data_IF_993622026266
#
_entry.id   IF_993622026266
#
_cell.length_a   1.000
_cell.length_b   1.000
_cell.length_c   1.000
_cell.angle_alpha   90.00
_cell.angle_beta   90.00
_cell.angle_gamma   90.00
#
_symmetry.space_group_name_H-M   'P 1'
#
loop_
_entity.id
_entity.type
_entity.pdbx_description
1 polymer ?
#
# COMPACT_ATOMS: atom_id res chain seq x y z
N UNK A 1 -3.44 -5.84 4.79
CA UNK A 1 -4.14 -7.39 4.72
C UNK A 1 -2.29 -8.13 5.08
N UNK A 2 -2.41 -8.63 5.76
CA UNK A 2 -1.62 -9.71 7.09
C UNK A 2 -2.26 -10.91 6.21
N UNK A 3 -2.05 -11.56 4.78
CA UNK A 3 -2.17 -12.82 4.41
C UNK A 3 -1.76 -14.09 5.50
N UNK A 4 -2.82 -14.91 5.42
CA UNK A 4 -2.75 -15.93 6.04
C UNK A 4 -1.21 -16.61 5.61
N UNK A 5 -0.50 -17.51 6.27
CA UNK A 5 0.79 -18.04 6.05
C UNK A 5 0.66 -19.23 5.20
N UNK A 6 1.33 -19.06 3.20
CA UNK A 6 0.71 -20.11 2.59
C UNK A 6 1.00 -21.56 2.80
N UNK A 7 1.82 -22.07 3.91
CA UNK A 7 1.96 -23.35 4.67
C UNK A 7 0.16 -23.81 5.38
N UNK A 8 -0.58 -23.22 5.98
CA UNK A 8 -1.91 -23.45 5.72
C UNK A 8 -2.68 -23.33 4.95
N UNK A 9 -2.60 -22.99 3.64
CA UNK A 9 -3.81 -22.99 2.78
C UNK A 9 -3.86 -24.62 1.87
N UNK A 10 -2.40 -24.63 1.59
CA UNK A 10 -2.17 -26.02 1.02
C UNK A 10 -3.30 -27.06 1.33
N UNK A 11 -3.52 -27.17 2.17
CA UNK A 11 -4.85 -28.54 2.76
C UNK A 11 -5.85 -28.09 3.19
N UNK A 12 -6.55 -26.81 2.88
CA UNK A 12 -7.99 -26.11 3.11
C UNK A 12 -8.58 -26.46 2.20
N UNK A 13 -10.04 -26.91 1.74
CA UNK A 13 -10.89 -27.21 0.79
C UNK A 13 -11.21 -25.51 0.15
N UNK A 14 -11.87 -25.51 -0.78
CA UNK A 14 -12.06 -24.06 -0.87
C UNK A 14 -13.14 -23.06 -0.23
N UNK A 15 -13.61 -23.70 -0.14
CA UNK A 15 -15.08 -23.51 1.26
C UNK A 15 -14.35 -23.16 2.59
N UNK A 16 -13.61 -23.59 2.89
CA UNK A 16 -12.81 -23.55 4.34
C UNK A 16 -11.41 -22.32 4.14
N UNK A 17 -11.34 -21.92 2.93
CA UNK A 17 -10.28 -20.76 2.37
C UNK A 17 -11.07 -19.58 2.12
N UNK A 18 -12.28 -19.88 1.67
CA UNK A 18 -13.50 -18.40 1.61
C UNK A 18 -14.13 -18.15 3.04
N UNK A 19 -14.24 -19.30 4.05
CA UNK A 19 -14.94 -19.22 5.76
C UNK A 19 -13.46 -18.21 5.94
N UNK A 20 -12.04 -18.58 5.51
CA UNK A 20 -11.11 -17.83 6.20
C UNK A 20 -10.96 -16.36 6.05
N UNK A 21 -11.17 -16.11 4.67
CA UNK A 21 -11.01 -14.92 4.09
C UNK A 21 -12.27 -14.51 4.49
N UNK A 22 -13.41 -14.79 4.64
CA UNK A 22 -14.63 -13.94 5.11
C UNK A 22 -14.43 -13.53 7.10
N UNK A 23 -14.38 -14.55 7.83
CA UNK A 23 -13.58 -13.93 8.83
C UNK A 23 -12.34 -13.09 8.98
N UNK A 24 -11.18 -12.94 8.48
CA UNK A 24 -10.52 -11.95 8.51
C UNK A 24 -11.01 -10.51 7.99
N UNK A 25 -12.17 -10.70 6.75
CA UNK A 25 -12.83 -9.60 6.38
C UNK A 25 -13.56 -8.70 7.63
N UNK A 26 -14.56 -9.56 8.28
CA UNK A 26 -15.32 -9.20 9.31
C UNK A 26 -14.80 -9.08 10.52
N UNK A 27 -13.33 -9.70 10.72
CA UNK A 27 -12.54 -9.34 11.88
C UNK A 27 -11.80 -7.33 11.58
N UNK A 28 -11.83 -7.39 10.42
CA UNK A 28 -11.22 -6.15 10.26
C UNK A 28 -12.79 -4.91 10.11
N UNK A 29 -13.76 -5.46 9.22
CA UNK A 29 -14.24 -4.08 9.60
C UNK A 29 -15.44 -3.81 10.63
N UNK A 30 -15.17 -5.04 11.61
CA UNK A 30 -15.83 -4.80 13.22
C UNK A 30 -14.64 -3.94 13.92
N UNK A 31 -12.74 -3.90 13.57
CA UNK A 31 -11.88 -2.76 14.29
C UNK A 31 -12.54 -1.32 13.69
N UNK A 32 -12.72 -1.55 12.22
CA UNK A 32 -12.94 0.15 11.53
C UNK A 32 -14.10 0.22 12.63
N UNK A 33 -15.01 -0.07 12.37
CA UNK A 33 -16.00 0.37 13.19
C UNK A 33 -15.82 0.38 14.76
N UNK A 34 -15.22 -0.05 15.58
CA UNK A 34 -14.81 0.32 16.87
C UNK A 34 -13.82 1.32 16.90
N UNK A 35 -13.21 1.14 16.33
CA UNK A 35 -12.16 2.71 15.69
C UNK A 35 -13.24 4.08 15.73
N UNK A 36 -13.83 3.98 14.80
CA UNK A 36 -15.05 5.38 14.38
C UNK A 36 -15.97 5.03 15.48
N UNK A 37 -16.41 4.43 16.39
CA UNK A 37 -17.05 4.70 17.55
C UNK A 37 -16.06 5.56 18.60
N UNK A 38 -15.16 4.86 19.14
CA UNK A 38 -13.50 5.55 19.77
C UNK A 38 -13.59 6.95 19.10
N UNK A 39 -13.54 6.96 17.80
CA UNK A 39 -12.92 8.34 17.90
C UNK A 39 -14.17 9.51 17.90
N UNK A 40 -15.21 9.05 17.65
CA UNK A 40 -16.37 9.71 17.90
C UNK A 40 -16.90 10.40 19.09
N UNK A 41 -16.58 9.03 20.30
CA UNK A 41 -16.74 9.59 21.80
C UNK A 41 -15.86 10.24 22.02
N UNK A 42 -14.26 10.19 21.52
CA UNK A 42 -13.25 11.14 22.63
C UNK A 42 -13.30 12.66 21.99
N UNK A 43 -13.99 13.53 21.26
CA UNK A 43 -13.54 13.99 20.83
C UNK A 43 -12.28 14.26 19.65
N UNK A 44 -12.46 15.14 18.91
CA UNK A 44 -10.87 15.10 17.96
C UNK A 44 -9.62 15.62 18.69
N UNK A 45 -9.76 14.88 19.76
CA UNK A 45 -8.43 15.20 20.19
C UNK A 45 -7.30 13.76 19.57
N UNK A 46 -6.71 14.36 18.86
CA UNK A 46 -5.68 13.42 18.23
C UNK A 46 -4.47 13.38 19.12
N UNK A 47 -4.27 11.93 19.55
CA UNK A 47 -3.44 11.34 20.26
C UNK A 47 -1.77 11.81 19.91
N UNK A 48 -0.71 12.27 20.77
CA UNK A 48 0.50 12.25 20.17
C UNK A 48 1.21 11.91 19.08
N UNK A 49 1.84 12.10 17.98
CA UNK A 49 2.04 11.24 16.64
C UNK A 49 0.75 11.33 15.93
N UNK A 50 -0.70 11.69 15.77
CA UNK A 50 -1.54 11.62 15.02
C UNK A 50 -1.39 12.34 13.89
N UNK A 51 -1.11 13.50 14.66
CA UNK A 51 -0.99 15.19 13.44
C UNK A 51 0.09 15.30 12.77
N UNK A 52 1.34 14.54 13.16
CA UNK A 52 2.40 14.11 12.34
C UNK A 52 1.73 13.15 10.95
N UNK A 53 1.41 12.12 11.44
CA UNK A 53 1.15 10.85 10.83
C UNK A 53 0.50 11.51 9.72
N UNK A 54 -0.50 12.15 9.86
CA UNK A 54 -1.46 12.28 8.93
C UNK A 54 -0.90 13.69 8.00
N UNK A 55 0.13 14.75 8.55
CA UNK A 55 0.32 15.42 7.88
C UNK A 55 1.46 14.43 6.32
N UNK A 56 1.75 13.46 7.04
CA UNK A 56 2.71 12.30 6.29
C UNK A 56 1.96 11.85 4.99
N UNK A 57 0.38 11.54 5.63
CA UNK A 57 -0.49 11.31 4.42
C UNK A 57 -0.73 12.44 3.33
N UNK A 58 -0.70 13.56 3.92
CA UNK A 58 -1.26 14.53 2.93
C UNK A 58 0.31 14.98 2.34
N UNK A 59 0.96 14.60 2.69
CA UNK A 59 2.62 14.95 1.59
C UNK A 59 2.43 13.61 0.36
N UNK A 60 1.84 12.37 0.89
CA UNK A 60 1.65 11.40 0.05
C UNK A 60 0.93 11.42 -0.93
N UNK A 61 -0.27 12.14 -0.88
CA UNK A 61 -1.01 12.33 -1.62
C UNK A 61 -0.66 13.72 -2.22
N UNK A 62 -0.06 14.95 -1.91
CA UNK A 62 0.36 15.57 -2.71
C UNK A 62 1.56 15.22 -3.86
N UNK A 63 2.33 14.14 -3.48
CA UNK A 63 3.16 13.37 -3.96
C UNK A 63 2.74 12.62 -5.42
N UNK A 64 1.78 11.91 -4.94
CA UNK A 64 0.92 10.94 -5.83
C UNK A 64 0.37 11.96 -6.75
N UNK A 65 -0.27 12.97 -6.72
CA UNK A 65 -1.05 13.96 -7.26
C UNK A 65 0.00 14.71 -8.27
N UNK A 66 1.14 14.74 -8.13
CA UNK A 66 2.75 15.71 -8.86
C UNK A 66 2.97 14.59 -9.86
N UNK A 67 2.74 13.18 -9.46
CA UNK A 67 3.63 12.13 -10.22
C UNK A 67 2.26 11.95 -11.14
N UNK A 68 1.05 11.61 -11.14
CA UNK A 68 0.54 11.07 -12.33
C UNK A 68 0.32 12.25 -13.39
N UNK A 69 0.66 13.90 -12.97
CA UNK A 69 1.08 14.70 -13.99
C UNK A 69 2.22 14.49 -15.14
N UNK A 70 3.19 14.03 -14.22
CA UNK A 70 4.41 13.36 -15.25
C UNK A 70 4.64 12.21 -16.10
N UNK A 71 4.16 11.10 -15.52
CA UNK A 71 3.86 9.76 -15.98
C UNK A 71 2.27 9.63 -16.50
N UNK A 72 1.24 9.78 -15.81
CA UNK A 72 -0.29 9.27 -15.93
C UNK A 72 -0.57 10.08 -17.02
N UNK A 73 -1.79 9.18 -17.99
CA UNK A 73 -2.21 9.96 -18.98
C UNK A 73 -3.77 10.50 -18.30
N UNK A 74 -4.33 11.55 -19.19
CA UNK A 74 -5.24 12.12 -18.52
C UNK A 74 -6.21 11.14 -18.40
N UNK A 75 -6.18 10.21 -19.25
CA UNK A 75 -7.76 9.28 -18.65
C UNK A 75 -7.69 8.22 -17.57
N UNK A 76 -6.06 8.01 -17.35
CA UNK A 76 -5.11 6.73 -16.36
C UNK A 76 -4.03 7.58 -15.95
N UNK A 77 -4.34 7.57 -14.66
CA UNK A 77 -3.34 8.34 -13.66
C UNK A 77 -2.18 7.25 -13.27
N UNK A 78 -2.44 6.03 -13.82
CA UNK A 78 -1.76 4.46 -13.54
C UNK A 78 -1.29 3.60 -15.00
N UNK A 79 -1.23 4.47 -15.61
CA UNK A 79 -1.11 3.88 -17.47
C UNK A 79 0.30 3.78 -17.31
N UNK A 80 1.00 4.26 -16.55
CA UNK A 80 2.54 3.87 -16.62
C UNK A 80 2.93 2.74 -15.42
N UNK A 81 2.06 2.13 -14.87
CA UNK A 81 2.27 0.94 -14.15
C UNK A 81 1.62 -0.10 -14.81
N UNK A 82 0.74 0.19 -15.20
CA UNK A 82 -0.34 -0.93 -15.74
C UNK A 82 0.89 -1.20 -17.43
N UNK A 83 1.10 -0.57 -17.75
CA UNK A 83 2.23 -0.31 -19.10
C UNK A 83 3.42 -1.34 -19.01
N UNK A 84 4.21 -0.69 -17.68
CA UNK A 84 5.28 -1.68 -17.19
C UNK A 84 5.07 -2.71 -16.86
N UNK A 85 3.51 -3.27 -16.38
CA UNK A 85 3.41 -4.72 -15.78
C UNK A 85 2.86 -5.70 -17.07
N UNK A 86 2.01 -5.15 -18.45
CA UNK A 86 1.89 -5.61 -19.33
C UNK A 86 2.84 -6.25 -19.91
N UNK A 87 4.19 -5.15 -20.21
CA UNK A 87 5.31 -5.67 -20.92
C UNK A 87 5.89 -6.61 -20.30
N UNK A 88 6.19 -6.95 -18.86
CA UNK A 88 6.57 -8.50 -18.18
C UNK A 88 5.84 -9.19 -17.94
N UNK A 89 4.50 -9.29 -18.60
CA UNK A 89 3.28 -10.42 -18.65
C UNK A 89 2.85 -10.40 -16.42
N UNK A 90 3.22 -9.63 -16.16
CA UNK A 90 2.53 -9.21 -14.73
C UNK A 90 1.49 -8.72 -13.97
N UNK A 91 0.81 -8.95 -13.06
CA UNK A 91 -0.40 -7.75 -12.87
C UNK A 91 0.06 -6.73 -12.01
N UNK A 92 -0.47 -5.58 -12.66
CA UNK A 92 -0.35 -4.37 -12.51
C UNK A 92 0.42 -4.28 -10.89
N UNK A 93 -0.80 -4.83 -9.95
CA UNK A 93 -0.42 -4.65 -8.60
C UNK A 93 1.00 -5.12 -8.24
N UNK A 94 1.47 -6.04 -8.75
CA UNK A 94 2.64 -6.80 -8.42
C UNK A 94 3.79 -6.03 -8.76
N UNK A 95 3.57 -5.55 -9.64
CA UNK A 95 4.72 -4.47 -10.29
C UNK A 95 4.83 -3.19 -9.20
N UNK A 96 3.96 -2.74 -8.75
CA UNK A 96 4.15 -1.59 -7.68
C UNK A 96 5.19 -2.50 -6.19
N UNK A 97 4.65 -3.98 -5.94
CA UNK A 97 5.73 -4.76 -4.92
C UNK A 97 6.56 -4.59 -5.25
N UNK A 98 7.26 -4.51 -6.69
CA UNK A 98 8.30 -4.91 -6.89
C UNK A 98 8.91 -3.41 -7.05
N UNK A 99 8.53 -2.71 -7.39
CA UNK A 99 8.97 -1.00 -7.43
C UNK A 99 9.52 -0.61 -5.83
N UNK A 100 8.69 -1.41 -4.78
CA UNK A 100 8.77 -1.18 -3.14
C UNK A 100 9.98 -2.14 -3.45
N UNK A 101 10.62 -3.57 -3.08
CA UNK A 101 11.34 -4.19 -3.04
C UNK A 101 12.98 -3.56 -3.30
N UNK A 102 12.84 -2.76 -4.88
CA UNK A 102 13.68 -1.74 -5.25
C UNK A 102 13.94 -0.95 -4.18
N UNK A 103 13.10 -0.32 -3.93
CA UNK A 103 13.35 1.21 -2.35
C UNK A 103 13.26 0.33 -1.03
N UNK A 104 12.92 -0.58 -0.79
CA UNK A 104 13.64 -1.09 0.55
C UNK A 104 14.76 -1.71 0.20
N UNK A 105 15.60 -1.24 -0.66
CA UNK A 105 16.98 -2.32 -0.99
C UNK A 105 17.96 -0.76 -1.01
N UNK A 106 17.51 0.37 -1.37
CA UNK A 106 17.83 1.62 -1.19
C UNK A 106 17.87 1.68 -0.27
N UNK A 107 17.36 1.49 1.26
CA UNK A 107 17.18 2.04 2.54
C UNK A 107 18.13 0.87 3.02
N UNK A 108 18.25 -0.55 2.66
CA UNK A 108 19.18 -1.25 3.25
C UNK A 108 20.51 -0.59 3.32
N UNK A 109 21.04 -0.26 1.60
CA UNK A 109 22.35 0.41 1.37
C UNK A 109 22.38 1.24 1.98
N UNK A 110 21.66 2.23 2.85
CA UNK A 110 21.99 3.35 3.17
C UNK A 110 22.08 3.01 4.79
N UNK A 111 21.49 2.29 5.43
CA UNK A 111 21.98 1.74 6.76
C UNK A 111 23.29 0.94 6.65
N UNK A 112 24.01 0.46 5.63
CA UNK A 112 24.99 0.02 5.68
C UNK A 112 26.59 0.61 5.30
N UNK A 113 25.82 1.87 4.75
CA UNK A 113 26.80 2.47 4.22
C UNK A 113 26.81 3.87 4.66
N UNK A 114 25.66 4.40 5.40
CA UNK A 114 25.47 5.87 5.86
C UNK A 114 25.32 6.73 4.65
N UNK A 115 25.06 6.60 3.79
CA UNK A 115 25.09 7.58 1.92
C UNK A 115 23.65 6.70 1.44
N UNK A 116 23.01 8.01 0.75
CA UNK A 116 22.10 8.21 -0.42
C UNK A 116 23.03 8.38 -2.13
N UNK A 117 22.52 6.94 -2.70
CA UNK A 117 23.14 7.80 -3.86
C UNK A 117 21.75 8.57 -4.77
N UNK A 118 20.84 8.43 -4.55
CA UNK A 118 19.90 9.11 -5.37
C UNK A 118 18.37 10.32 -4.40
N UNK A 119 17.76 9.18 -3.82
CA UNK A 119 16.53 9.40 -3.20
C UNK A 119 17.04 9.36 -1.35
N UNK A 120 16.51 10.71 -0.76
CA UNK A 120 17.24 10.77 0.59
C UNK A 120 15.92 9.57 1.49
N UNK A 121 16.20 9.16 2.76
CA UNK A 121 15.14 8.41 3.11
C UNK A 121 13.84 8.77 3.32
N UNK A 122 13.79 10.14 3.77
CA UNK A 122 12.33 10.30 3.78
C UNK A 122 11.35 10.12 2.46
N UNK A 123 12.60 10.61 1.46
CA UNK A 123 11.73 10.47 -0.32
C UNK A 123 11.37 9.21 -0.48
N UNK A 124 12.63 8.30 -0.25
CA UNK A 124 11.69 6.97 -0.32
C UNK A 124 11.10 6.14 0.92
N UNK A 125 10.82 6.79 1.85
CA UNK A 125 9.89 6.07 3.10
C UNK A 125 8.16 6.43 2.17
N UNK A 126 8.26 8.04 1.42
CA UNK A 126 7.06 8.40 0.97
C UNK A 126 6.11 7.45 -0.35
N UNK A 127 7.54 6.82 -1.27
CA UNK A 127 7.61 6.02 -2.40
C UNK A 127 7.11 5.30 -1.51
N UNK A 128 7.84 4.12 -0.97
CA UNK A 128 7.46 3.06 -0.28
C UNK A 128 5.18 3.20 0.32
N UNK A 129 5.30 4.52 1.03
CA UNK A 129 3.66 4.61 1.27
C UNK A 129 3.00 4.75 -0.48
N UNK A 130 3.05 5.15 -0.85
CA UNK A 130 2.49 5.66 -2.27
C UNK A 130 2.30 4.68 -3.02
N UNK A 131 3.65 3.51 -3.10
CA UNK A 131 3.59 2.42 -3.88
C UNK A 131 2.74 1.38 -3.27
N UNK A 132 2.67 0.99 -2.08
CA UNK A 132 1.32 0.34 -1.48
C UNK A 132 0.35 0.88 -1.09
N UNK A 133 -0.34 2.00 -1.12
CA UNK A 133 -1.48 2.69 -1.64
C UNK A 133 -1.70 2.55 -2.98
N UNK A 134 -1.44 2.50 -4.00
CA UNK A 134 -1.21 1.96 -5.45
C UNK A 134 -1.64 0.49 -5.96
N UNK A 135 -0.80 -0.21 -4.84
CA UNK A 135 -0.82 -1.56 -4.80
C UNK A 135 -1.96 -1.73 -4.72
N UNK A 136 -2.58 -1.42 -3.38
CA UNK A 136 -4.01 -1.69 -3.00
C UNK A 136 -5.29 -1.67 -3.93
N UNK A 137 -4.94 0.19 -4.72
CA UNK A 137 -6.15 0.22 -5.80
C UNK A 137 -5.83 -0.96 -6.78
N UNK A 138 -4.87 -0.94 -7.29
CA UNK A 138 -5.13 -2.29 -8.47
C UNK A 138 -5.19 -3.29 -8.15
N UNK A 139 -4.39 -3.92 -6.82
CA UNK A 139 -5.54 -4.85 -6.59
C UNK A 139 -6.52 -5.15 -6.10
N UNK A 140 -7.46 -4.30 -5.80
CA UNK A 140 -9.13 -4.25 -5.11
C UNK A 140 -9.70 -3.94 -6.99
N UNK A 141 -9.10 -3.37 -7.97
CA UNK A 141 -9.76 -3.28 -9.49
C UNK A 141 -9.61 -4.59 -9.85
N UNK A 142 -8.72 -5.33 -10.10
CA UNK A 142 -8.17 -7.17 -10.21
C UNK A 142 -9.42 -7.95 -9.30
N UNK A 143 -9.77 -8.01 -8.34
CA UNK A 143 -10.45 -8.55 -7.40
C UNK A 143 -12.12 -8.65 -7.95
N UNK A 144 -12.45 -6.84 -8.23
CA UNK A 144 -13.60 -6.70 -8.55
C UNK A 144 -14.20 -6.61 -9.90
N UNK A 145 -13.14 -7.46 -10.65
CA UNK A 145 -13.22 -7.74 -12.44
C UNK A 145 -13.38 -9.56 -12.54
#
# INVERSE_FOLDING_TARGET
MIDPHPECTQSMSPEAMEAAWSAVRQRHERTIEAVREIAAESGDELRPGSREFLAVLDEVRQLHLAKTLDYGVASDALSNIRQSAEVVNMPAWSACVVRMADKMHRLKAFHHRGKTEFDGVPDTLLDLCSYAALALVLYREQAGS
#
